data_IF_121582957210
#
_entry.id   IF_121582957210
#
_cell.length_a   1.000
_cell.length_b   1.000
_cell.length_c   1.000
_cell.angle_alpha   90.00
_cell.angle_beta   90.00
_cell.angle_gamma   90.00
#
_symmetry.space_group_name_H-M   'P 1'
#
loop_
_entity.id
_entity.type
_entity.pdbx_description
1 polymer ?
#
# COMPACT_ATOMS: atom_id res chain seq x y z
N UNK A 1 -31.60 11.77 -53.96
CA UNK A 1 -31.41 11.83 -52.74
C UNK A 1 -30.85 10.42 -51.48
N UNK A 2 -30.00 10.58 -51.66
CA UNK A 2 -29.70 8.86 -50.24
C UNK A 2 -28.10 9.08 -49.95
N UNK A 3 -27.01 9.97 -50.12
CA UNK A 3 -25.97 9.77 -49.97
C UNK A 3 -25.61 10.95 -48.58
N UNK A 4 -26.24 11.96 -48.17
CA UNK A 4 -25.66 12.34 -46.79
C UNK A 4 -26.89 11.99 -45.41
N UNK A 5 -27.71 11.01 -45.32
CA UNK A 5 -27.88 10.00 -44.31
C UNK A 5 -26.69 9.19 -43.43
N UNK A 6 -26.02 8.52 -44.70
CA UNK A 6 -25.00 7.60 -44.22
C UNK A 6 -24.07 8.26 -43.76
N UNK A 7 -23.72 9.19 -43.74
CA UNK A 7 -22.75 9.88 -43.61
C UNK A 7 -22.88 11.07 -42.15
N UNK A 8 -24.30 10.76 -41.58
CA UNK A 8 -23.83 11.54 -40.11
C UNK A 8 -24.26 10.73 -38.67
N UNK A 9 -24.05 9.24 -39.49
CA UNK A 9 -23.88 8.07 -38.10
C UNK A 9 -22.47 8.58 -37.46
N UNK A 10 -21.36 9.14 -38.24
CA UNK A 10 -20.00 9.22 -38.23
C UNK A 10 -19.31 10.23 -37.41
N UNK A 11 -20.38 11.21 -36.77
CA UNK A 11 -19.93 12.30 -35.74
C UNK A 11 -19.94 12.11 -34.78
N UNK A 12 -19.24 11.20 -33.98
CA UNK A 12 -18.83 10.91 -32.88
C UNK A 12 -18.87 12.38 -32.07
N UNK A 13 -19.76 12.92 -30.85
CA UNK A 13 -19.47 14.24 -30.69
C UNK A 13 -18.11 14.29 -30.65
N UNK A 14 -17.43 15.29 -30.81
CA UNK A 14 -16.08 16.35 -30.29
C UNK A 14 -15.65 16.12 -28.97
N UNK A 15 -15.39 15.27 -28.38
CA UNK A 15 -15.07 15.78 -26.81
C UNK A 15 -15.89 14.73 -25.85
N UNK A 16 -16.28 13.44 -25.97
CA UNK A 16 -17.02 12.66 -24.96
C UNK A 16 -15.63 12.69 -23.85
N UNK A 17 -15.23 13.40 -23.03
CA UNK A 17 -14.37 12.97 -21.51
C UNK A 17 -14.62 11.48 -21.18
N UNK A 18 -13.33 10.70 -21.70
CA UNK A 18 -13.19 9.35 -21.49
C UNK A 18 -13.23 9.27 -20.20
N UNK A 19 -14.55 8.05 -19.78
CA UNK A 19 -14.67 7.88 -18.40
C UNK A 19 -14.44 6.71 -17.90
N UNK A 20 -13.44 6.23 -16.91
CA UNK A 20 -12.55 5.05 -16.46
C UNK A 20 -14.23 4.07 -15.92
N UNK A 21 -13.61 2.51 -16.60
CA UNK A 21 -14.79 1.75 -16.40
C UNK A 21 -15.06 1.40 -14.73
N UNK A 22 -15.78 1.04 -14.19
CA UNK A 22 -15.87 0.53 -12.63
C UNK A 22 -15.06 -0.42 -12.65
N UNK A 23 -14.78 -1.64 -13.34
CA UNK A 23 -13.72 -2.86 -13.39
C UNK A 23 -12.97 -1.98 -13.26
N UNK A 24 -12.38 -1.06 -14.24
CA UNK A 24 -10.95 -0.45 -13.97
C UNK A 24 -10.69 0.13 -12.54
N UNK A 25 -11.54 1.05 -12.06
CA UNK A 25 -11.67 2.22 -10.73
C UNK A 25 -11.33 0.70 -9.34
N UNK A 26 -12.13 -0.43 -10.01
CA UNK A 26 -11.45 -1.29 -8.82
C UNK A 26 -10.79 -1.99 -8.56
N UNK A 27 -9.80 -2.09 -9.70
CA UNK A 27 -8.47 -2.50 -10.23
C UNK A 27 -7.62 -1.50 -9.09
N UNK A 28 -7.89 -0.42 -9.96
CA UNK A 28 -6.88 0.56 -9.33
C UNK A 28 -6.75 0.54 -7.68
N UNK A 29 -7.90 0.67 -7.05
CA UNK A 29 -8.14 0.15 -5.39
C UNK A 29 -7.05 -0.49 -5.34
N UNK A 30 -7.87 -1.64 -5.68
CA UNK A 30 -6.91 -3.23 -5.45
C UNK A 30 -5.50 -3.00 -5.70
N UNK A 31 -5.62 -2.57 -6.51
CA UNK A 31 -3.44 -2.40 -6.52
C UNK A 31 -2.88 -1.78 -6.14
N UNK A 32 -3.44 -0.48 -6.09
CA UNK A 32 -3.02 0.73 -5.18
C UNK A 32 -2.91 0.54 -3.82
N UNK A 33 -3.98 -0.35 -3.07
CA UNK A 33 -3.74 -0.36 -1.71
C UNK A 33 -2.59 -1.66 -1.55
N UNK A 34 -2.71 -2.40 -2.58
CA UNK A 34 -2.02 -3.36 -1.79
C UNK A 34 -0.33 -3.67 -2.24
N UNK A 35 0.04 -2.48 -2.72
CA UNK A 35 1.05 -1.90 -3.46
C UNK A 35 1.79 -1.12 -1.88
N UNK A 36 1.24 -0.54 -1.49
CA UNK A 36 1.26 0.38 -0.84
C UNK A 36 1.33 -0.95 0.54
N UNK A 37 0.42 -1.76 1.10
CA UNK A 37 0.49 -2.66 2.31
C UNK A 37 2.35 -4.02 2.05
N UNK A 38 2.81 -3.56 0.94
CA UNK A 38 4.27 -4.43 0.41
C UNK A 38 4.84 -4.19 1.01
N UNK A 39 5.50 -5.40 2.20
CA UNK A 39 6.64 -4.63 2.76
C UNK A 39 8.23 -4.95 2.19
N UNK A 40 7.74 -5.33 0.85
CA UNK A 40 9.36 -4.84 0.03
C UNK A 40 9.16 -3.85 -0.71
N UNK A 41 8.34 -2.86 -0.62
CA UNK A 41 7.84 -1.73 -1.52
C UNK A 41 9.33 -0.79 -1.53
N UNK A 42 10.32 -0.58 -2.27
CA UNK A 42 11.44 0.62 -2.07
C UNK A 42 11.17 2.05 -1.50
N UNK A 43 9.91 2.29 -2.16
CA UNK A 43 9.85 3.99 -1.98
C UNK A 43 8.14 4.17 -2.16
N UNK A 44 7.31 4.54 -1.16
CA UNK A 44 5.99 5.06 -1.34
C UNK A 44 5.40 6.25 -1.52
N UNK A 45 6.64 7.23 -2.39
CA UNK A 45 6.44 7.97 -2.76
C UNK A 45 7.04 8.02 -4.33
N UNK A 46 6.56 8.98 -5.37
CA UNK A 46 7.15 9.38 -6.58
C UNK A 46 6.73 8.37 -7.91
N UNK A 47 7.27 7.79 -8.74
CA UNK A 47 6.89 7.55 -9.88
C UNK A 47 6.81 6.11 -9.79
N UNK A 48 7.56 5.19 -9.14
CA UNK A 48 8.47 3.94 -8.99
C UNK A 48 6.56 3.25 -8.37
N UNK A 49 5.90 3.65 -7.41
CA UNK A 49 4.88 2.90 -7.45
C UNK A 49 3.43 3.12 -8.60
N UNK A 50 3.62 4.37 -8.54
CA UNK A 50 2.47 4.77 -9.85
C UNK A 50 2.49 3.70 -10.79
N UNK A 51 3.93 3.72 -11.47
CA UNK A 51 4.15 2.81 -12.46
C UNK A 51 4.12 1.30 -12.30
N UNK A 52 4.30 0.56 -11.08
CA UNK A 52 3.95 -0.57 -10.54
C UNK A 52 2.94 -0.77 -10.77
N UNK A 53 1.84 0.10 -10.44
CA UNK A 53 0.31 -0.40 -10.56
C UNK A 53 -0.50 -0.04 -11.61
N UNK A 54 0.92 0.85 -12.97
CA UNK A 54 0.18 0.90 -14.54
C UNK A 54 0.86 -0.35 -15.00
N UNK A 55 1.82 -0.90 -14.86
CA UNK A 55 2.46 -2.04 -14.97
C UNK A 55 1.54 -3.30 -14.96
N UNK A 56 0.73 -3.44 -13.69
CA UNK A 56 0.05 -4.73 -13.48
C UNK A 56 -1.20 -4.85 -14.00
N UNK A 57 -1.41 -3.24 -14.27
CA UNK A 57 -3.08 -3.21 -14.95
C UNK A 57 -3.22 -3.11 -16.50
N UNK A 58 -2.11 -2.91 -17.18
CA UNK A 58 -2.20 -3.33 -18.49
C UNK A 58 -1.86 -5.06 -18.76
N UNK A 59 -0.95 -5.48 -17.58
CA UNK A 59 -0.80 -7.18 -17.65
C UNK A 59 -1.96 -7.67 -17.60
N UNK A 60 -3.20 -7.08 -16.83
CA UNK A 60 -4.09 -8.05 -16.19
C UNK A 60 -5.40 -7.76 -17.48
N UNK A 61 -5.65 -8.63 -18.20
CA UNK A 61 -6.98 -8.40 -19.34
C UNK A 61 -8.53 -8.47 -18.49
N UNK A 62 -8.39 -8.70 -17.32
CA UNK A 62 -9.84 -8.54 -16.41
C UNK A 62 -9.45 -7.06 -15.86
N UNK A 63 -8.66 -6.40 -15.60
CA UNK A 63 -8.92 -5.61 -15.42
C UNK A 63 -9.56 -4.04 -16.04
N UNK A 64 -9.70 -4.22 -17.42
CA UNK A 64 -10.90 -3.39 -17.70
C UNK A 64 -9.79 -2.54 -18.40
N UNK A 65 -8.66 -3.08 -18.45
CA UNK A 65 -7.55 -1.76 -19.33
C UNK A 65 -7.81 -1.49 -20.92
N UNK A 66 -7.97 -0.35 -21.32
CA UNK A 66 -8.33 0.17 -22.88
C UNK A 66 -7.66 -0.38 -23.45
N UNK A 67 -7.87 -1.14 -24.92
CA UNK A 67 -6.98 -1.86 -26.15
C UNK A 67 -6.86 -0.69 -26.74
N UNK A 68 -7.17 0.60 -26.77
CA UNK A 68 -6.51 1.64 -27.31
C UNK A 68 -5.34 2.60 -26.47
N UNK A 69 -5.40 2.38 -25.67
CA UNK A 69 -4.98 3.33 -24.45
C UNK A 69 -3.53 3.30 -25.41
N UNK A 70 -2.37 2.63 -26.00
CA UNK A 70 -1.22 3.31 -26.65
C UNK A 70 -1.57 4.63 -27.51
N UNK A 71 -2.21 4.77 -28.28
CA UNK A 71 -2.92 5.59 -29.42
C UNK A 71 -3.63 7.00 -28.44
N UNK A 72 -3.99 6.76 -27.51
CA UNK A 72 -4.48 8.05 -26.73
C UNK A 72 -3.61 8.32 -25.06
N UNK A 73 -2.74 9.24 -25.35
CA UNK A 73 -2.22 10.03 -24.10
C UNK A 73 -2.86 10.40 -23.42
N UNK A 74 -4.44 11.19 -23.89
CA UNK A 74 -5.11 11.57 -22.71
C UNK A 74 -5.83 11.05 -21.82
N UNK A 75 -6.13 9.65 -22.42
CA UNK A 75 -6.71 8.30 -21.48
C UNK A 75 -6.51 8.12 -20.76
N UNK A 76 -4.24 7.55 -21.35
CA UNK A 76 -3.42 7.67 -20.15
C UNK A 76 -3.02 8.29 -18.97
N UNK A 77 -3.50 9.48 -19.08
CA UNK A 77 -3.24 11.08 -18.11
C UNK A 77 -4.34 10.95 -17.70
N UNK A 78 -5.46 10.60 -17.80
CA UNK A 78 -6.55 9.98 -16.90
C UNK A 78 -6.43 9.13 -15.93
N UNK A 79 -6.17 8.17 -16.11
CA UNK A 79 -5.67 6.78 -15.69
C UNK A 79 -4.55 6.93 -14.65
N UNK A 80 -3.68 7.14 -14.94
CA UNK A 80 -2.57 7.71 -14.35
C UNK A 80 -3.22 8.61 -13.50
N UNK A 81 -3.44 9.85 -13.41
CA UNK A 81 -4.02 10.69 -12.70
C UNK A 81 -5.16 10.09 -11.25
N UNK A 82 -5.78 9.46 -11.72
CA UNK A 82 -6.75 8.27 -10.74
C UNK A 82 -6.14 7.85 -10.12
N UNK A 83 -5.03 6.40 -10.53
CA UNK A 83 -3.85 6.22 -9.56
C UNK A 83 -2.71 7.03 -8.74
N UNK A 84 -2.44 8.10 -8.97
CA UNK A 84 -1.57 8.93 -8.21
C UNK A 84 -2.53 9.46 -7.13
N UNK A 85 -3.83 10.05 -7.33
CA UNK A 85 -4.89 10.49 -6.78
C UNK A 85 -5.52 9.31 -4.99
N UNK A 86 -5.71 8.29 -5.93
CA UNK A 86 -5.87 6.80 -5.02
C UNK A 86 -4.41 6.68 -3.84
N UNK A 87 -3.07 6.39 -4.72
CA UNK A 87 -1.88 6.34 -4.06
C UNK A 87 -1.77 7.79 -2.77
N UNK A 88 -2.19 9.08 -3.06
CA UNK A 88 -2.01 9.57 -2.22
C UNK A 88 -3.29 9.70 -1.17
N UNK A 89 -4.78 9.07 -1.49
CA UNK A 89 -5.16 9.15 -0.46
C UNK A 89 -5.33 8.12 0.49
N UNK A 90 -4.84 6.68 0.11
CA UNK A 90 -4.51 5.56 0.71
C UNK A 90 -3.93 6.09 1.64
N UNK A 91 -2.05 6.61 1.37
CA UNK A 91 -1.16 7.04 2.07
C UNK A 91 -1.85 8.45 3.17
N UNK A 92 -2.49 8.62 3.14
CA UNK A 92 -2.76 9.71 3.96
C UNK A 92 -3.79 8.85 5.02
N UNK A 93 -4.59 8.04 4.34
CA UNK A 93 -5.37 7.14 5.53
C UNK A 93 -4.72 6.23 6.20
N UNK A 94 -3.19 5.81 5.74
CA UNK A 94 -2.49 5.00 6.77
C UNK A 94 -2.26 6.02 7.48
N UNK A 95 -1.32 6.89 7.53
CA UNK A 95 -0.53 7.79 7.93
C UNK A 95 -1.57 8.14 9.60
N UNK A 96 -2.62 8.91 9.05
CA UNK A 96 -3.52 9.29 9.70
C UNK A 96 -3.78 7.82 11.47
N UNK A 97 -3.69 6.63 10.86
CA UNK A 97 -4.24 4.97 11.44
C UNK A 97 -2.66 5.31 12.30
N UNK A 98 -1.53 5.33 11.87
CA UNK A 98 -0.37 5.33 12.54
C UNK A 98 -0.06 6.41 13.44
N UNK A 99 -0.55 7.56 13.17
CA UNK A 99 -0.38 8.48 14.41
C UNK A 99 -1.35 8.77 15.24
N UNK A 100 -2.34 7.78 15.29
CA UNK A 100 -3.27 7.86 16.02
C UNK A 100 -2.57 6.75 17.26
N UNK A 101 -2.20 5.69 16.61
CA UNK A 101 -1.47 4.67 17.00
C UNK A 101 -0.25 4.61 18.35
N UNK A 102 0.37 6.23 18.46
CA UNK A 102 0.93 6.28 19.25
C UNK A 102 1.13 6.75 20.49
N UNK A 103 -0.48 6.36 20.93
CA UNK A 103 -0.87 6.78 22.50
C UNK A 103 0.04 8.32 23.10
N UNK A 104 0.05 8.55 24.20
CA UNK A 104 0.72 9.44 25.06
C UNK A 104 2.01 9.14 25.65
N UNK A 105 2.98 10.16 25.48
CA UNK A 105 4.57 9.64 26.16
C UNK A 105 4.35 9.77 27.17
N UNK A 106 4.55 8.48 28.08
CA UNK A 106 5.00 8.80 29.56
C UNK A 106 5.53 10.24 29.95
N UNK A 107 5.04 11.08 31.11
CA UNK A 107 5.28 12.17 31.96
C UNK A 107 6.60 11.88 32.19
N UNK A 108 7.81 11.97 31.65
CA UNK A 108 8.95 11.85 33.07
C UNK A 108 9.92 11.02 31.45
N UNK A 109 9.76 10.91 30.34
CA UNK A 109 10.93 10.41 29.53
C UNK A 109 11.74 11.18 28.67
N UNK A 110 12.49 11.52 29.37
CA UNK A 110 13.81 12.81 29.51
C UNK A 110 14.78 11.51 30.11
N UNK A 111 14.78 10.56 29.42
CA UNK A 111 16.42 8.97 29.49
C UNK A 111 17.23 9.20 30.40
N UNK A 112 17.46 8.48 30.77
CA UNK A 112 18.31 7.51 31.48
C UNK A 112 17.88 6.79 32.34
N UNK A 113 18.39 5.34 31.70
CA UNK A 113 18.79 4.30 32.34
C UNK A 113 17.57 2.89 33.17
N UNK A 114 18.21 1.80 32.55
CA UNK A 114 17.73 0.44 33.04
C UNK A 114 16.24 -0.04 33.88
N UNK A 115 15.44 0.92 34.29
CA UNK A 115 13.59 0.59 34.54
C UNK A 115 13.07 0.12 33.26
N UNK A 116 12.48 -1.06 33.11
CA UNK A 116 11.72 -1.60 32.45
C UNK A 116 10.82 -0.57 31.90
N UNK A 117 10.83 -0.28 30.13
CA UNK A 117 9.49 0.77 30.40
C UNK A 117 8.66 -0.02 29.99
N UNK A 118 7.71 1.16 30.33
CA UNK A 118 5.93 0.83 30.54
C UNK A 118 5.67 1.32 29.23
N UNK A 119 4.72 0.35 28.17
CA UNK A 119 4.53 0.97 27.58
C UNK A 119 3.64 1.87 27.45
N UNK A 120 3.75 2.58 26.35
CA UNK A 120 3.19 4.24 25.66
C UNK A 120 1.45 4.11 26.55
N UNK A 121 0.82 4.95 26.95
CA UNK A 121 -0.62 5.09 27.62
C UNK A 121 -1.10 5.34 26.35
N UNK A 122 -2.58 4.18 26.11
CA UNK A 122 -3.21 4.40 25.02
C UNK A 122 -2.49 4.43 23.71
N UNK A 123 -1.57 3.38 23.61
CA UNK A 123 -0.91 3.55 22.35
C UNK A 123 -1.63 1.77 21.71
N UNK A 124 -1.71 1.63 20.61
CA UNK A 124 -2.16 0.37 20.01
C UNK A 124 -0.61 -0.53 19.71
N UNK A 125 -1.26 -1.74 20.10
CA UNK A 125 0.47 -2.79 19.21
C UNK A 125 0.23 -3.16 17.86
N UNK A 126 1.57 -3.61 17.40
CA UNK A 126 1.67 -3.84 16.06
C UNK A 126 0.76 -4.20 15.29
N UNK A 127 0.55 -5.70 15.79
CA UNK A 127 -0.69 -6.18 15.37
C UNK A 127 -1.93 -5.82 15.02
N UNK A 128 -2.41 -5.49 16.27
CA UNK A 128 -3.80 -4.75 15.97
C UNK A 128 -3.70 -3.35 15.09
N UNK A 129 -2.72 -2.69 15.01
CA UNK A 129 -2.15 -1.61 13.75
C UNK A 129 -2.16 -1.89 12.19
N UNK A 130 -1.81 -3.04 12.39
CA UNK A 130 -1.87 -3.92 11.49
C UNK A 130 -3.49 -4.31 10.47
N UNK A 131 -3.89 -4.74 11.67
CA UNK A 131 -5.23 -5.12 11.33
C UNK A 131 -5.96 -3.87 10.76
N UNK A 132 -5.12 -3.06 11.54
CA UNK A 132 -6.48 -1.10 11.59
C UNK A 132 -5.77 -0.94 9.99
N UNK A 133 -4.89 -1.10 9.90
CA UNK A 133 -4.18 -0.98 8.56
C UNK A 133 -5.01 -1.30 7.34
N UNK A 134 -5.28 -3.06 7.31
CA UNK A 134 -5.62 -3.69 6.48
C UNK A 134 -7.02 -3.69 6.09
N UNK A 135 -7.78 -2.86 7.45
CA UNK A 135 -9.50 -2.40 7.58
C UNK A 135 -9.31 -1.27 6.51
N UNK A 136 -8.68 -0.37 5.70
CA UNK A 136 -8.50 0.46 4.90
C UNK A 136 -9.35 0.33 4.49
N UNK A 137 -9.34 -0.77 3.14
CA UNK A 137 -9.78 -1.59 2.38
C UNK A 137 -10.27 -2.99 2.42
N UNK A 138 -11.63 -3.03 2.38
CA UNK A 138 -11.83 -4.34 2.07
C UNK A 138 -12.11 -4.72 1.07
N UNK A 139 -11.76 -4.30 -0.13
CA UNK A 139 -11.93 -4.92 -1.49
C UNK A 139 -10.43 -5.93 -1.61
N UNK A 140 -9.66 -6.13 -0.99
CA UNK A 140 -8.93 -7.07 -0.68
C UNK A 140 -8.49 -7.48 0.59
N UNK A 141 -8.51 -8.86 0.43
CA UNK A 141 -7.96 -9.74 2.25
C UNK A 141 -6.62 -9.58 2.47
N UNK A 142 -6.27 -9.02 2.54
CA UNK A 142 -4.65 -8.77 2.99
C UNK A 142 -4.89 -9.48 4.53
N UNK A 143 -3.96 -10.00 4.37
CA UNK A 143 -3.59 -11.05 5.51
C UNK A 143 -2.21 -10.51 6.50
N UNK A 144 -2.29 -10.33 7.95
CA UNK A 144 -1.31 -9.57 8.44
C UNK A 144 -0.50 -10.12 8.66
N UNK A 145 0.89 -10.40 8.46
CA UNK A 145 2.41 -10.88 8.05
C UNK A 145 3.35 -10.59 9.31
N UNK A 146 4.65 -11.44 9.82
CA UNK A 146 5.41 -10.48 10.72
C UNK A 146 6.19 -9.61 9.18
N UNK A 147 5.93 -9.36 8.37
CA UNK A 147 6.96 -8.93 7.17
C UNK A 147 6.29 -7.25 6.99
N UNK A 148 5.28 -7.46 7.55
CA UNK A 148 3.77 -6.66 6.92
C UNK A 148 4.29 -5.92 8.59
N UNK A 149 4.08 -6.33 10.13
CA UNK A 149 4.66 -5.85 11.00
C UNK A 149 5.93 -5.45 11.22
N UNK A 150 6.94 -5.62 10.63
CA UNK A 150 8.13 -5.32 10.64
C UNK A 150 8.24 -3.98 9.75
N UNK A 151 7.70 -4.04 8.74
CA UNK A 151 7.53 -2.75 7.95
C UNK A 151 6.57 -1.17 8.44
N UNK A 152 5.60 -1.65 9.30
CA UNK A 152 4.59 -0.90 10.06
C UNK A 152 5.35 -0.94 11.19
N UNK A 153 6.19 -1.36 11.77
CA UNK A 153 7.19 -1.10 12.71
C UNK A 153 8.24 0.76 12.33
N UNK A 154 8.85 0.05 11.33
CA UNK A 154 9.90 1.72 10.68
C UNK A 154 8.94 2.88 10.43
N UNK A 155 7.42 2.61 9.94
CA UNK A 155 6.73 3.72 9.31
C UNK A 155 6.13 4.25 10.68
N UNK A 156 6.17 3.83 12.13
CA UNK A 156 5.53 4.08 13.40
C UNK A 156 7.18 4.62 13.53
N UNK A 157 8.06 4.14 14.26
CA UNK A 157 9.61 5.17 14.43
C UNK A 157 9.82 6.03 13.79
N UNK A 158 9.58 6.60 12.31
CA UNK A 158 9.85 7.36 11.42
C UNK A 158 8.89 8.22 11.86
N UNK A 159 7.13 8.20 12.45
CA UNK A 159 6.48 9.24 12.71
C UNK A 159 6.63 9.68 14.25
N UNK A 160 7.37 8.98 15.16
CA UNK A 160 7.74 8.84 15.86
C UNK A 160 8.95 10.05 16.23
N UNK A 161 10.34 9.73 15.49
CA UNK A 161 11.32 10.44 15.19
C UNK A 161 11.16 11.73 14.34
N UNK A 162 10.42 11.90 13.53
CA UNK A 162 10.01 13.40 12.91
C UNK A 162 9.48 14.28 13.69
N UNK A 163 8.69 13.80 15.13
CA UNK A 163 7.99 14.40 15.96
C UNK A 163 6.47 15.62 14.83
N UNK A 164 6.58 16.82 15.42
CA UNK A 164 5.63 17.47 14.44
C UNK A 164 5.82 17.94 13.62
N UNK A 165 5.96 16.52 12.59
CA UNK A 165 6.21 16.97 10.97
C UNK A 165 5.18 18.00 10.39
N UNK A 166 5.09 18.99 9.96
CA UNK A 166 4.60 19.64 8.91
C UNK A 166 3.83 18.70 7.93
N UNK A 167 2.98 19.02 7.50
CA UNK A 167 1.95 18.26 6.64
C UNK A 167 2.30 18.03 5.26
N UNK A 168 3.16 16.80 5.11
CA UNK A 168 3.70 16.48 3.59
C UNK A 168 5.28 15.99 4.05
N UNK A 169 5.94 16.09 4.60
CA UNK A 169 7.34 15.52 4.73
C UNK A 169 7.19 13.94 5.72
N UNK A 170 6.24 13.56 6.11
CA UNK A 170 6.55 11.92 6.85
C UNK A 170 6.50 11.07 5.36
N UNK A 171 6.34 10.94 4.31
CA UNK A 171 6.30 9.69 3.25
C UNK A 171 8.11 9.72 2.57
N UNK A 172 8.32 11.07 2.36
CA UNK A 172 9.98 11.52 2.20
C UNK A 172 10.81 10.67 3.32
N UNK A 173 10.42 11.15 4.34
CA UNK A 173 11.19 10.71 5.61
C UNK A 173 11.26 9.11 5.63
N UNK A 174 10.31 8.53 5.51
CA UNK A 174 10.00 7.05 5.96
C UNK A 174 10.88 6.30 4.10
N UNK A 175 10.70 7.29 2.90
CA UNK A 175 11.40 6.39 1.80
C UNK A 175 12.73 6.63 1.85
N UNK A 176 13.51 7.94 2.79
CA UNK A 176 14.55 8.14 2.99
C UNK A 176 15.21 7.06 4.03
N UNK A 177 14.59 6.68 5.32
CA UNK A 177 15.05 5.41 5.97
C UNK A 177 14.93 4.42 5.02
N UNK A 178 13.95 4.14 4.69
CA UNK A 178 13.89 2.56 3.94
C UNK A 178 15.08 2.56 2.58
N UNK A 179 15.83 3.83 1.77
CA UNK A 179 17.02 3.86 1.25
C UNK A 179 18.37 3.36 1.91
N UNK A 180 18.55 4.50 3.09
CA UNK A 180 19.56 4.41 4.03
C UNK A 180 20.07 2.49 4.82
N UNK A 181 18.97 1.93 4.74
CA UNK A 181 18.86 0.49 4.97
C UNK A 181 18.98 -0.13 4.28
N UNK A 182 18.91 0.38 2.52
CA UNK A 182 19.47 -0.55 1.36
C UNK A 182 20.85 -0.25 1.12
N UNK A 183 21.24 1.11 1.46
CA UNK A 183 22.39 1.72 1.14
C UNK A 183 23.68 1.19 1.96
N UNK A 184 23.22 1.30 3.28
CA UNK A 184 24.43 0.56 4.18
C UNK A 184 24.48 -1.07 3.95
N UNK A 185 23.41 -1.90 3.29
CA UNK A 185 23.85 -3.27 3.00
C UNK A 185 23.07 -3.45 1.64
N UNK A 186 24.17 -3.02 0.43
CA UNK A 186 22.97 -3.19 -0.77
C UNK A 186 23.25 -4.57 -1.37
N UNK A 187 23.84 -5.69 -0.80
CA UNK A 187 24.17 -7.11 -1.31
C UNK A 187 23.77 -8.01 -0.53
N UNK A 188 23.27 -7.68 0.89
CA UNK A 188 23.21 -8.69 2.25
C UNK A 188 21.44 -8.09 2.63
N UNK A 189 20.44 -8.92 2.29
CA UNK A 189 19.40 -8.98 2.23
C UNK A 189 18.81 -9.57 4.01
N UNK A 190 20.11 -10.44 4.39
CA UNK A 190 19.94 -10.95 5.80
C UNK A 190 20.26 -9.85 6.62
N UNK A 191 21.11 -8.68 6.36
CA UNK A 191 21.39 -7.78 7.31
C UNK A 191 20.01 -6.79 7.28
N UNK A 192 19.77 -5.98 6.24
CA UNK A 192 18.57 -5.14 6.08
C UNK A 192 17.33 -6.30 6.49
N UNK A 193 16.77 -7.34 6.81
CA UNK A 193 15.79 -8.02 7.31
C UNK A 193 16.55 -7.88 9.03
N UNK A 194 17.32 -8.37 9.56
CA UNK A 194 17.93 -7.57 10.96
C UNK A 194 17.63 -6.68 11.52
N UNK A 195 17.95 -5.62 10.26
CA UNK A 195 17.42 -3.78 10.55
C UNK A 195 16.00 -4.07 10.82
N UNK A 196 15.02 -4.18 10.23
CA UNK A 196 14.04 -4.48 10.23
C UNK A 196 12.92 -5.18 11.09
N UNK A 197 14.09 -6.21 11.88
CA UNK A 197 13.45 -7.30 12.95
C UNK A 197 13.57 -6.50 14.01
N UNK A 198 15.18 -5.79 14.06
CA UNK A 198 15.63 -4.89 15.30
C UNK A 198 14.18 -3.71 15.66
N UNK A 199 13.78 -3.18 14.66
CA UNK A 199 12.78 -2.28 14.49
C UNK A 199 11.08 -2.33 15.14
N UNK A 200 10.93 -3.95 15.06
CA UNK A 200 10.06 -4.61 15.11
C UNK A 200 9.86 -4.69 16.68
N UNK A 201 11.13 -5.31 17.02
CA UNK A 201 11.56 -5.77 18.69
C UNK A 201 11.19 -4.18 19.28
N UNK A 202 12.03 -3.18 19.17
CA UNK A 202 12.05 -1.92 19.59
C UNK A 202 10.75 -1.60 19.68
N UNK A 203 9.54 -1.67 18.55
CA UNK A 203 8.24 -0.79 18.56
C UNK A 203 7.15 -1.82 19.60
N UNK A 204 7.76 -3.36 19.52
CA UNK A 204 7.04 -4.08 20.69
C UNK A 204 7.40 -3.28 22.19
N UNK A 205 8.55 -3.28 22.33
CA UNK A 205 8.50 -2.56 23.74
C UNK A 205 8.18 -1.23 23.85
N UNK A 206 8.16 -0.53 22.66
CA UNK A 206 7.61 0.68 23.18
C UNK A 206 6.16 1.14 22.92
N UNK A 207 5.40 -0.15 22.41
CA UNK A 207 4.45 0.32 22.11
C UNK A 207 3.20 -1.13 22.71
N UNK A 208 3.85 -1.60 23.56
CA UNK A 208 3.53 -2.95 23.99
C UNK A 208 3.48 -4.25 23.17
N UNK A 209 3.77 -5.82 24.26
CA UNK A 209 3.87 -6.87 23.11
C UNK A 209 2.59 -7.13 22.76
N UNK A 210 2.47 -7.90 21.40
CA UNK A 210 1.75 -8.50 20.58
C UNK A 210 2.03 -9.91 20.73
N UNK A 211 1.73 -10.96 20.27
CA UNK A 211 1.83 -12.32 19.97
C UNK A 211 2.05 -12.22 18.37
N UNK A 212 3.42 -12.90 18.48
CA UNK A 212 3.60 -13.24 16.83
C UNK A 212 4.14 -14.17 16.25
N UNK A 213 3.73 -15.26 17.45
CA UNK A 213 4.08 -16.69 17.25
C UNK A 213 2.46 -17.13 16.39
N UNK A 214 1.58 -16.66 16.41
CA UNK A 214 0.04 -16.77 15.96
C UNK A 214 0.82 -15.91 14.19
N UNK A 215 1.62 -15.66 14.14
CA UNK A 215 1.70 -15.13 12.54
C UNK A 215 2.97 -15.96 11.55
N UNK A 216 3.69 -16.77 12.68
CA UNK A 216 4.93 -17.26 12.21
C UNK A 216 4.42 -18.08 10.67
N UNK A 217 3.56 -19.35 10.31
CA UNK A 217 2.87 -19.60 9.36
C UNK A 217 2.20 -18.90 8.15
N UNK A 218 1.80 -17.52 8.76
CA UNK A 218 0.55 -17.07 8.34
C UNK A 218 1.43 -16.64 6.83
N UNK A 219 1.35 -16.84 5.77
CA UNK A 219 1.40 -16.48 4.50
C UNK A 219 0.76 -15.42 4.00
N UNK A 220 1.30 -14.67 3.39
CA UNK A 220 0.44 -13.26 2.27
C UNK A 220 -0.80 -13.97 1.38
N UNK A 221 -1.53 -13.38 1.22
CA UNK A 221 -2.53 -13.75 0.30
C UNK A 221 -2.30 -13.53 -0.79
N UNK A 222 -2.95 -13.90 -2.14
CA UNK A 222 -2.95 -14.08 -3.10
C UNK A 222 -2.24 -12.46 -4.18
N UNK A 223 -3.39 -11.48 -3.18
CA UNK A 223 -2.99 -9.95 -3.76
C UNK A 223 -1.73 -9.57 -3.30
N UNK A 224 -1.45 -9.91 -2.12
CA UNK A 224 0.10 -9.98 -1.22
C UNK A 224 1.16 -10.25 -2.32
N UNK A 225 1.02 -11.68 -2.12
CA UNK A 225 2.15 -12.24 -3.59
C UNK A 225 2.08 -11.65 -4.41
N UNK A 226 1.26 -11.34 -5.57
CA UNK A 226 1.58 -10.43 -6.48
C UNK A 226 2.02 -9.11 -6.49
N UNK A 227 1.61 -8.35 -5.66
CA UNK A 227 2.36 -7.27 -5.46
C UNK A 227 3.51 -7.44 -4.94
N UNK A 228 4.01 -8.20 -4.39
CA UNK A 228 5.56 -8.42 -4.00
C UNK A 228 6.51 -8.94 -4.63
N UNK A 229 5.37 -9.81 -5.67
CA UNK A 229 6.56 -10.48 -7.06
C UNK A 229 6.54 -9.33 -8.02
N UNK A 230 5.85 -8.36 -8.30
CA UNK A 230 5.85 -7.59 -9.35
C UNK A 230 6.71 -6.78 -8.80
N UNK A 231 7.00 -6.22 -7.59
CA UNK A 231 7.66 -5.31 -6.76
C UNK A 231 9.32 -6.29 -6.78
N UNK A 232 9.55 -7.28 -7.15
CA UNK A 232 10.58 -7.59 -6.78
C UNK A 232 11.03 -8.25 -8.45
N UNK A 233 10.03 -7.70 -9.18
CA UNK A 233 10.70 -7.99 -10.89
C UNK A 233 10.75 -9.29 -11.19
N UNK A 234 9.72 -10.51 -10.25
CA UNK A 234 9.47 -12.16 -10.78
C UNK A 234 7.96 -12.44 -11.00
N UNK A 235 7.36 -11.14 -11.28
CA UNK A 235 5.99 -11.39 -11.87
C UNK A 235 5.60 -12.64 -12.88
N UNK A 236 4.86 -13.73 -12.60
CA UNK A 236 4.88 -14.74 -13.37
C UNK A 236 3.21 -14.49 -13.08
N UNK A 237 2.58 -14.10 -14.27
CA UNK A 237 0.79 -13.73 -14.39
C UNK A 237 0.14 -15.11 -13.86
N UNK A 238 0.25 -15.17 -12.60
CA UNK A 238 -0.93 -15.86 -12.10
C UNK A 238 -2.06 -15.52 -12.24
N UNK A 239 -2.60 -15.85 -12.99
CA UNK A 239 -4.27 -15.62 -13.15
C UNK A 239 -5.30 -16.37 -11.75
N UNK A 240 -5.79 -15.06 -11.13
CA UNK A 240 -6.65 -15.56 -10.26
C UNK A 240 -7.43 -15.65 -10.58
N UNK A 241 -8.98 -16.63 -10.40
CA UNK A 241 -9.92 -17.40 -10.64
C UNK A 241 -10.82 -16.53 -10.33
N UNK A 242 -12.27 -17.25 -11.16
CA UNK A 242 -12.98 -15.52 -10.87
C UNK A 242 -13.92 -16.00 -9.10
N UNK A 243 -13.43 -17.14 -8.87
CA UNK A 243 -13.98 -17.59 -7.70
C UNK A 243 -13.79 -17.01 -6.61
N UNK A 244 -12.85 -15.68 -6.33
CA UNK A 244 -12.11 -15.24 -5.46
C UNK A 244 -13.47 -14.07 -5.47
N UNK A 245 -13.58 -13.61 -6.59
CA UNK A 245 -14.14 -12.58 -6.40
C UNK A 245 -16.27 -12.38 -6.21
N UNK A 246 -16.19 -14.25 -5.75
CA UNK A 246 -17.37 -14.04 -5.25
C UNK A 246 -17.55 -14.53 -4.16
N UNK A 247 -16.95 -14.07 -3.27
CA UNK A 247 -17.26 -14.00 -1.32
C UNK A 247 -16.92 -12.78 -0.78
N UNK A 248 -17.47 -11.69 -1.85
CA UNK A 248 -18.59 -10.33 -0.74
C UNK A 248 -19.43 -10.06 -1.33
N UNK A 249 -20.23 -11.20 -1.41
CA UNK A 249 -21.78 -10.93 -2.14
C UNK A 249 -22.93 -11.88 -1.49
N UNK A 250 -22.70 -12.09 0.39
CA UNK A 250 -23.97 -12.39 0.53
C UNK A 250 -23.41 -12.31 2.10
N UNK A 251 -23.86 -11.17 2.54
CA UNK A 251 -24.49 -10.97 3.97
C UNK A 251 -25.60 -9.48 3.60
N UNK A 252 -26.64 -9.72 3.82
CA UNK A 252 -27.97 -8.63 3.54
C UNK A 252 -28.56 -9.28 3.11
N UNK A 253 -29.45 -10.36 4.02
CA UNK A 253 -31.19 -11.06 3.72
C UNK A 253 -31.32 -10.90 5.42
#
# INVERSE_FOLDING_TARGET
>A
MLKLQEKLVLIQPADSLYVISKSLADHIDRYTFSFLMCPTLPSYVGKLVTNLVLDILEKNPASGWPVDIGHSKAKMDIIKTRVQTKLTERRNQMKAIILASLGVAAAGDTSTETTAMQPRAGSTTIVNLCENLVGIYKGVALKVTIQMCSRVAVLRDVAISSGNIKSGSFWPAVDKELQSVRDAYPLDPKKRSRIFAKNLTNDRRLFGQADLDALHDVNGSVAQQEAEQVVNGTAVLLFASPADMSAVASDDE
#
